data_IF_113441787388
#
_entry.id   IF_113441787388
#
_cell.length_a   1.000
_cell.length_b   1.000
_cell.length_c   1.000
_cell.angle_alpha   90.00
_cell.angle_beta   90.00
_cell.angle_gamma   90.00
#
_symmetry.space_group_name_H-M   'P 1'
#
loop_
_entity.id
_entity.type
_entity.pdbx_description
1 polymer ?
#
# COMPACT_ATOMS: atom_id res chain seq x y z
N UNK A 1 -3.53 -22.30 0.24
CA UNK A 1 -4.69 -21.91 -0.94
C UNK A 1 -5.35 -21.29 -1.15
N UNK A 2 -6.50 -21.10 -0.23
CA UNK A 2 -7.57 -19.74 0.15
C UNK A 2 -6.83 -18.67 0.46
N UNK A 3 -5.85 -18.79 1.68
CA UNK A 3 -5.00 -17.48 1.90
C UNK A 3 -4.35 -16.49 1.31
N UNK A 4 -3.77 -17.39 0.08
CA UNK A 4 -2.60 -16.87 -0.34
C UNK A 4 -3.62 -15.88 -1.63
N UNK A 5 -4.81 -16.61 -2.06
CA UNK A 5 -5.91 -15.73 -2.97
C UNK A 5 -6.29 -15.13 -2.32
N UNK A 6 -6.90 -14.55 -1.04
CA UNK A 6 -6.79 -13.96 -0.22
C UNK A 6 -6.60 -12.24 -0.12
N UNK A 7 -5.05 -12.65 0.29
CA UNK A 7 -4.26 -11.76 0.70
C UNK A 7 -3.90 -10.96 -0.87
N UNK A 8 -4.02 -11.72 -1.73
CA UNK A 8 -3.83 -11.00 -3.22
C UNK A 8 -4.77 -10.13 -3.44
N UNK A 9 -6.07 -10.72 -3.51
CA UNK A 9 -7.23 -9.92 -3.74
C UNK A 9 -7.07 -8.72 -2.32
N UNK A 10 -6.51 -8.75 -1.57
CA UNK A 10 -6.70 -7.42 -0.63
C UNK A 10 -5.75 -6.42 -1.31
N UNK A 11 -4.41 -7.02 -1.05
CA UNK A 11 -3.87 -6.28 -2.05
C UNK A 11 -3.91 -5.35 -3.52
N UNK A 12 -4.69 -6.39 -4.51
CA UNK A 12 -5.70 -5.26 -5.64
C UNK A 12 -6.53 -4.35 -5.14
N UNK A 13 -6.92 -5.06 -3.98
CA UNK A 13 -8.25 -3.71 -3.38
C UNK A 13 -7.71 -2.58 -3.28
N UNK A 14 -6.70 -2.42 -2.41
CA UNK A 14 -6.11 -1.74 -1.74
C UNK A 14 -5.06 -1.04 -2.61
N UNK A 15 -4.34 -1.57 -4.17
CA UNK A 15 -3.78 -1.17 -4.68
C UNK A 15 -5.12 -0.20 -5.53
N UNK A 16 -6.35 -0.46 -6.04
CA UNK A 16 -7.53 0.38 -6.64
C UNK A 16 -7.78 1.23 -5.98
N UNK A 17 -7.68 1.01 -4.68
CA UNK A 17 -8.28 2.67 -3.71
C UNK A 17 -7.21 3.72 -3.80
N UNK A 18 -6.13 3.22 -3.89
CA UNK A 18 -4.93 4.32 -3.99
C UNK A 18 -5.06 4.44 -5.05
N UNK A 19 -4.89 4.20 -6.25
CA UNK A 19 -4.59 4.77 -7.64
C UNK A 19 -5.88 5.47 -7.94
N UNK A 20 -6.95 5.07 -7.13
CA UNK A 20 -8.62 6.23 -7.38
C UNK A 20 -8.56 7.13 -6.32
N UNK A 21 -7.52 6.77 -5.47
CA UNK A 21 -8.18 7.91 -4.63
C UNK A 21 -8.08 9.83 -4.90
N UNK A 22 -9.66 10.12 -4.90
CA UNK A 22 -9.72 11.33 -5.39
C UNK A 22 -8.73 12.37 -4.12
N UNK A 23 -8.89 13.63 -4.48
CA UNK A 23 -8.10 14.56 -3.79
C UNK A 23 -8.45 14.99 -2.13
N UNK A 24 -9.71 14.46 -2.25
CA UNK A 24 -10.09 14.25 -0.09
C UNK A 24 -9.45 13.58 0.42
N UNK A 25 -8.86 12.18 -0.35
CA UNK A 25 -8.51 10.95 0.18
C UNK A 25 -6.72 11.33 0.18
N UNK A 26 -6.06 11.77 -0.37
CA UNK A 26 -4.78 12.63 -0.15
C UNK A 26 -4.44 13.38 1.16
N UNK A 27 -5.65 14.37 1.40
CA UNK A 27 -5.81 15.34 2.37
C UNK A 27 -6.38 14.93 3.27
N UNK A 28 -6.67 13.83 3.85
CA UNK A 28 -7.27 13.44 4.84
C UNK A 28 -6.52 12.43 6.00
N UNK A 29 -6.87 12.79 7.36
CA UNK A 29 -5.26 13.02 8.03
C UNK A 29 -5.80 11.28 8.67
N UNK A 30 -7.38 11.18 8.46
CA UNK A 30 -7.37 9.77 8.92
C UNK A 30 -6.45 8.66 8.07
N UNK A 31 -7.26 8.88 6.80
CA UNK A 31 -6.47 7.91 5.54
C UNK A 31 -4.96 8.26 5.88
N UNK A 32 -4.07 8.98 5.80
CA UNK A 32 -3.06 9.41 6.01
C UNK A 32 -2.70 8.74 7.20
N UNK A 33 -2.84 8.45 8.29
CA UNK A 33 -2.51 7.89 9.26
C UNK A 33 -2.42 6.58 8.76
N UNK A 34 -3.72 5.96 8.64
CA UNK A 34 -3.93 4.38 8.34
C UNK A 34 -3.13 3.99 7.47
N UNK A 35 -2.20 4.85 6.38
CA UNK A 35 -1.67 4.38 5.40
C UNK A 35 0.28 4.24 6.80
N UNK A 36 0.80 5.12 6.94
CA UNK A 36 1.58 4.84 7.98
C UNK A 36 1.54 3.94 8.56
N UNK A 37 0.59 3.80 9.60
CA UNK A 37 0.45 2.53 10.68
C UNK A 37 0.25 1.27 10.33
N UNK A 38 -0.49 1.46 9.43
CA UNK A 38 -1.21 -0.40 8.51
C UNK A 38 -0.60 -0.88 7.80
N UNK A 39 -0.43 0.38 6.30
CA UNK A 39 -0.64 -0.29 4.96
C UNK A 39 1.26 -0.33 5.38
N UNK A 40 1.89 1.09 5.59
CA UNK A 40 3.76 0.58 5.16
C UNK A 40 4.42 -0.39 5.65
N UNK A 41 3.42 -0.77 7.33
CA UNK A 41 3.74 -2.21 7.92
C UNK A 41 3.74 -3.41 6.96
N UNK A 42 2.67 -3.65 6.97
CA UNK A 42 2.05 -4.67 5.82
C UNK A 42 2.69 -4.56 4.57
N UNK A 43 3.55 -3.60 4.26
CA UNK A 43 4.35 -3.50 2.78
C UNK A 43 5.83 -4.24 2.90
N UNK A 44 6.45 -3.89 4.46
CA UNK A 44 7.17 -3.99 4.49
C UNK A 44 7.31 -5.65 4.88
N UNK A 45 6.71 -6.20 5.35
CA UNK A 45 6.14 -7.94 5.22
C UNK A 45 6.30 -8.57 4.30
N UNK A 46 5.64 -8.15 3.50
CA UNK A 46 5.00 -8.61 2.05
C UNK A 46 6.62 -8.06 0.93
N UNK A 47 6.96 -6.74 1.03
CA UNK A 47 8.05 -6.61 -0.20
C UNK A 47 9.38 -7.80 -0.21
N UNK A 48 9.01 -8.77 0.81
CA UNK A 48 10.29 -9.61 1.09
C UNK A 48 9.76 -11.25 0.69
N UNK A 49 8.19 -11.13 -0.20
CA UNK A 49 7.79 -12.40 -0.16
C UNK A 49 8.87 -13.01 -1.18
N UNK A 50 8.40 -14.18 -0.61
CA UNK A 50 8.84 -15.32 -2.22
C UNK A 50 8.13 -15.40 -3.10
N UNK A 51 6.92 -15.57 -2.88
CA UNK A 51 5.57 -15.28 -4.18
C UNK A 51 5.84 -13.89 -4.76
N UNK A 52 6.31 -14.26 -6.29
CA UNK A 52 5.86 -13.13 -7.37
C UNK A 52 5.09 -12.24 -6.94
N UNK A 53 3.99 -12.71 -7.09
CA UNK A 53 2.69 -12.11 -7.25
C UNK A 53 2.57 -11.15 -6.28
N UNK A 54 2.73 -11.74 -5.10
CA UNK A 54 2.55 -10.50 -3.84
C UNK A 54 3.70 -9.63 -3.49
N UNK A 55 4.94 -10.03 -4.14
CA UNK A 55 5.87 -8.77 -4.35
C UNK A 55 5.43 -7.83 -5.03
N UNK A 56 4.91 -8.23 -6.37
CA UNK A 56 4.65 -7.19 -7.69
C UNK A 56 3.55 -6.38 -7.18
N UNK A 57 2.64 -6.85 -6.47
CA UNK A 57 1.37 -5.90 -6.16
C UNK A 57 1.93 -5.24 -4.79
N UNK A 58 2.78 -5.65 -3.77
CA UNK A 58 3.49 -4.56 -2.96
C UNK A 58 4.13 -3.60 -3.48
N UNK A 59 5.01 -3.96 -4.38
CA UNK A 59 5.90 -2.62 -5.33
C UNK A 59 4.90 -1.91 -5.61
N UNK A 60 3.82 -2.36 -6.37
CA UNK A 60 2.85 -1.54 -7.02
C UNK A 60 2.29 -0.55 -6.04
N UNK A 61 1.98 -0.92 -5.07
CA UNK A 61 1.68 -0.50 -4.42
C UNK A 61 2.47 1.09 -3.48
N UNK A 62 3.20 0.28 -2.95
CA UNK A 62 4.55 1.08 -2.41
C UNK A 62 4.84 2.31 -3.64
N UNK A 63 4.66 2.09 -4.95
CA UNK A 63 4.94 3.40 -6.12
C UNK A 63 4.55 4.22 -5.99
N UNK A 64 2.61 3.72 -5.59
CA UNK A 64 1.74 4.41 -5.30
C UNK A 64 1.48 5.32 -4.88
N UNK A 65 1.97 4.73 -3.21
CA UNK A 65 2.45 6.13 -2.47
C UNK A 65 3.42 6.81 -2.23
N UNK A 66 4.80 6.44 -3.11
CA UNK A 66 5.65 7.20 -3.98
C UNK A 66 5.33 8.55 -4.72
N UNK A 67 4.08 8.11 -5.57
CA UNK A 67 3.43 8.88 -6.28
C UNK A 67 2.80 10.30 -5.85
N UNK A 68 1.97 9.42 -5.08
CA UNK A 68 0.44 10.31 -4.92
C UNK A 68 1.01 10.92 -2.96
N UNK A 69 1.64 10.41 -1.91
CA UNK A 69 1.48 10.63 -0.53
C UNK A 69 3.08 11.18 -0.10
N UNK A 70 4.24 10.55 -1.21
CA UNK A 70 5.54 11.06 -0.86
C UNK A 70 5.66 12.06 0.37
N UNK A 71 5.08 13.81 -0.02
CA UNK A 71 5.24 14.68 1.08
C UNK A 71 4.51 14.31 2.86
N UNK A 72 3.74 13.09 2.73
CA UNK A 72 2.79 12.82 4.19
C UNK A 72 4.09 11.51 4.36
N UNK A 73 4.50 10.77 3.99
CA UNK A 73 4.98 9.62 4.43
C UNK A 73 6.79 9.91 4.34
N UNK A 74 7.61 10.60 4.41
CA UNK A 74 8.85 11.04 4.23
C UNK A 74 9.46 10.11 5.67
N UNK A 75 8.76 9.68 6.73
CA UNK A 75 9.98 8.61 7.91
C UNK A 75 9.52 7.31 7.51
N UNK A 76 8.39 7.08 6.78
CA UNK A 76 8.03 5.71 6.15
C UNK A 76 9.21 5.21 4.96
N UNK A 77 9.89 6.03 4.19
CA UNK A 77 10.75 5.93 3.24
C UNK A 77 12.11 5.58 3.63
N UNK A 78 12.20 6.67 4.60
CA UNK A 78 13.69 6.58 4.85
C UNK A 78 13.92 5.13 5.95
#
# INVERSE_FOLDING_TARGET
>A
SHELRSKVLSLQLLLSILQNAGPIFKTNEMFINAIKQYLCVALSKNGVSSVPEVFELSLSIFLTLLSNFKTHLKMQIE
#
